data_IF_932627111409
#
_entry.id   IF_932627111409
#
_cell.length_a   1.000
_cell.length_b   1.000
_cell.length_c   1.000
_cell.angle_alpha   90.00
_cell.angle_beta   90.00
_cell.angle_gamma   90.00
#
_symmetry.space_group_name_H-M   'P 1'
#
loop_
_entity.id
_entity.type
_entity.pdbx_description
1 polymer ?
#
# COMPACT_ATOMS: atom_id res chain seq x y z
N UNK A 1 -36.03 -7.03 2.53
CA UNK A 1 -35.08 -5.87 3.07
C UNK A 1 -35.54 -4.64 1.26
N UNK A 2 -36.00 -3.08 1.67
CA UNK A 2 -36.38 -2.80 0.42
C UNK A 2 -35.28 -2.11 0.14
N UNK A 3 -35.44 -1.98 -1.25
CA UNK A 3 -34.08 -0.64 -2.56
C UNK A 3 -34.02 0.46 -2.25
N UNK A 4 -33.46 1.52 -1.59
CA UNK A 4 -33.62 2.36 -1.41
C UNK A 4 -33.95 3.41 -2.40
N UNK A 5 -33.47 2.92 -4.12
CA UNK A 5 -33.07 3.29 -5.06
C UNK A 5 -34.56 2.94 -6.32
N UNK A 6 -35.48 1.91 -5.58
CA UNK A 6 -36.12 1.57 -6.30
C UNK A 6 -37.37 1.23 -6.13
N UNK A 7 -37.45 1.15 -4.41
CA UNK A 7 -38.51 0.66 -3.77
C UNK A 7 -39.14 -0.89 -3.74
N UNK A 8 -38.74 -1.76 -4.49
CA UNK A 8 -38.39 -3.15 -4.86
C UNK A 8 -38.31 -3.55 -3.56
N UNK A 9 -38.97 -4.61 -3.13
CA UNK A 9 -38.43 -5.90 -2.18
C UNK A 9 -37.70 -6.59 -2.87
N UNK A 10 -36.22 -7.05 -2.04
CA UNK A 10 -35.36 -7.91 -2.48
C UNK A 10 -35.07 -8.54 -1.20
N UNK A 11 -34.37 -9.93 -1.79
CA UNK A 11 -34.59 -10.85 -0.73
C UNK A 11 -32.76 -10.44 0.43
N UNK A 12 -32.48 -10.86 1.38
CA UNK A 12 -31.25 -10.65 2.11
C UNK A 12 -30.21 -10.96 2.00
N UNK A 13 -30.26 -12.35 1.07
CA UNK A 13 -28.83 -12.89 0.33
C UNK A 13 -28.13 -11.78 -0.80
N UNK A 14 -29.67 -11.69 -1.64
CA UNK A 14 -29.11 -10.62 -3.08
C UNK A 14 -27.45 -9.93 -3.00
N UNK A 15 -26.62 -9.47 -3.77
CA UNK A 15 -25.70 -8.54 -3.48
C UNK A 15 -26.03 -7.75 -4.12
N UNK A 16 -26.86 -7.58 -5.22
CA UNK A 16 -27.37 -6.57 -6.19
C UNK A 16 -29.10 -6.25 -6.11
N UNK A 17 -30.15 -5.02 -6.39
CA UNK A 17 -30.84 -5.52 -6.34
C UNK A 17 -31.52 -5.56 -7.87
N UNK A 18 -32.86 -6.77 -8.48
CA UNK A 18 -32.74 -7.27 -9.48
C UNK A 18 -33.45 -6.20 -10.57
N UNK A 19 -34.54 -5.16 -9.82
CA UNK A 19 -35.04 -4.08 -10.44
C UNK A 19 -34.10 -3.08 -11.35
N UNK A 20 -32.81 -2.88 -10.17
CA UNK A 20 -31.73 -1.06 -10.26
C UNK A 20 -30.82 -1.76 -10.44
N UNK A 21 -30.25 -2.75 -10.26
CA UNK A 21 -28.92 -2.71 -10.35
C UNK A 21 -27.91 -2.39 -9.37
N UNK A 22 -28.63 -1.68 -8.29
CA UNK A 22 -28.07 -1.16 -6.85
C UNK A 22 -27.27 -2.00 -5.74
N UNK A 23 -26.26 -1.82 -5.65
CA UNK A 23 -25.30 -2.89 -4.51
C UNK A 23 -26.09 -3.27 -2.73
N UNK A 24 -26.64 -3.85 -2.57
CA UNK A 24 -27.60 -4.21 -1.45
C UNK A 24 -26.31 -3.83 -0.26
N UNK A 25 -24.98 -4.77 -0.79
CA UNK A 25 -24.31 -4.96 0.18
C UNK A 25 -23.56 -3.79 1.18
N UNK A 26 -23.67 -2.26 0.25
CA UNK A 26 -23.22 -1.38 0.85
C UNK A 26 -24.07 -0.33 1.80
N UNK A 27 -25.30 -0.85 1.12
CA UNK A 27 -26.56 -0.29 1.48
C UNK A 27 -27.14 -0.89 2.87
N UNK A 28 -26.99 -1.88 3.14
CA UNK A 28 -27.58 -2.99 4.15
C UNK A 28 -26.80 -2.60 5.32
N UNK A 29 -25.11 -2.01 5.48
CA UNK A 29 -24.45 -1.68 6.58
C UNK A 29 -25.13 -0.07 6.93
N UNK A 30 -24.60 0.28 6.09
CA UNK A 30 -25.60 2.20 6.19
C UNK A 30 -26.66 2.44 6.96
N UNK A 31 -27.87 1.64 6.34
CA UNK A 31 -29.35 1.39 7.00
C UNK A 31 -29.19 0.73 8.34
N UNK A 32 -28.43 -1.00 8.26
CA UNK A 32 -28.57 -1.16 9.64
C UNK A 32 -27.65 0.34 10.49
N UNK A 33 -26.48 1.05 10.23
CA UNK A 33 -26.04 1.56 11.30
C UNK A 33 -26.86 3.19 11.47
N UNK A 34 -27.65 3.10 10.71
CA UNK A 34 -28.94 4.20 10.49
C UNK A 34 -30.40 3.96 11.64
N UNK A 35 -30.51 2.77 11.54
CA UNK A 35 -31.22 2.51 12.74
C UNK A 35 -31.04 1.72 14.11
N UNK A 36 -29.91 1.64 13.84
CA UNK A 36 -28.75 1.34 15.33
C UNK A 36 -29.09 2.79 15.66
N UNK A 37 -29.18 4.00 15.24
CA UNK A 37 -29.02 5.32 15.41
C UNK A 37 -30.09 5.66 16.27
N UNK A 38 -31.56 5.52 15.01
CA UNK A 38 -32.36 5.86 15.48
C UNK A 38 -33.79 4.60 16.70
N UNK A 39 -32.36 4.07 16.82
CA UNK A 39 -33.56 2.99 18.10
C UNK A 39 -32.09 3.56 19.42
N UNK A 40 -30.99 4.31 19.41
CA UNK A 40 -30.38 5.14 20.67
C UNK A 40 -31.38 6.41 20.69
N UNK A 41 -32.24 6.12 21.35
CA UNK A 41 -33.10 7.49 21.67
C UNK A 41 -32.17 8.11 22.77
N UNK A 42 -30.95 7.35 23.56
CA UNK A 42 -30.32 8.54 24.25
C UNK A 42 -29.55 9.25 24.08
N UNK A 43 -30.09 10.10 22.95
CA UNK A 43 -29.02 11.17 23.27
C UNK A 43 -29.73 12.27 24.25
N UNK A 44 -28.63 12.67 25.56
CA UNK A 44 -28.58 12.81 26.86
C UNK A 44 -29.37 14.21 26.30
N UNK A 45 -30.28 14.27 27.27
CA UNK A 45 -31.61 15.46 27.83
C UNK A 45 -30.29 16.81 27.11
N UNK A 46 -29.63 16.67 28.18
CA UNK A 46 -28.82 18.16 27.64
C UNK A 46 -28.08 18.65 26.76
N UNK A 47 -27.94 17.38 25.80
CA UNK A 47 -28.16 18.08 24.09
C UNK A 47 -28.61 18.81 23.74
N UNK A 48 -30.27 18.38 23.81
CA UNK A 48 -31.47 18.82 23.24
C UNK A 48 -31.86 20.02 23.90
N UNK A 49 -31.34 20.31 24.74
CA UNK A 49 -31.82 22.04 25.64
C UNK A 49 -30.55 23.32 25.09
N UNK A 50 -29.60 22.81 24.75
CA UNK A 50 -28.18 23.46 24.24
C UNK A 50 -28.74 23.67 22.70
N UNK A 51 -29.57 22.69 21.76
CA UNK A 51 -29.76 23.01 20.09
C UNK A 51 -31.10 24.17 20.05
N UNK A 52 -31.55 23.80 21.36
CA UNK A 52 -33.18 24.90 21.45
C UNK A 52 -32.92 26.25 21.99
N UNK A 53 -31.68 26.56 22.26
CA UNK A 53 -31.52 27.71 22.79
C UNK A 53 -30.58 28.53 21.45
N UNK A 54 -29.86 28.08 20.34
CA UNK A 54 -29.37 28.71 19.49
C UNK A 54 -30.37 29.25 18.54
N UNK A 55 -30.54 30.75 18.66
CA UNK A 55 -31.59 30.71 17.74
C UNK A 55 -30.50 30.88 16.36
N UNK A 56 -31.44 29.86 15.54
CA UNK A 56 -31.05 28.84 14.27
C UNK A 56 -31.47 29.90 12.84
N UNK A 57 -31.63 31.33 12.91
CA UNK A 57 -31.87 31.81 11.60
C UNK A 57 -30.52 32.96 11.24
N UNK A 58 -29.77 32.86 12.55
CA UNK A 58 -28.59 34.00 11.49
C UNK A 58 -27.17 32.97 11.82
N UNK A 59 -27.09 31.69 12.89
CA UNK A 59 -26.06 31.13 12.77
C UNK A 59 -25.58 30.04 11.59
N UNK A 60 -26.89 29.57 10.84
CA UNK A 60 -26.72 28.40 9.85
C UNK A 60 -26.47 29.14 8.57
N UNK A 61 -26.39 30.06 8.31
CA UNK A 61 -26.05 30.49 6.89
C UNK A 61 -24.51 30.83 7.21
N UNK A 62 -23.38 30.99 8.38
CA UNK A 62 -22.05 31.28 8.85
C UNK A 62 -22.33 29.78 8.97
N UNK A 63 -22.65 28.80 9.43
CA UNK A 63 -22.26 27.74 9.80
C UNK A 63 -22.25 26.44 8.02
N UNK A 64 -23.36 26.54 7.27
CA UNK A 64 -23.39 26.64 5.99
C UNK A 64 -22.20 26.80 5.34
N UNK A 65 -21.72 28.20 4.95
CA UNK A 65 -20.64 28.55 4.76
C UNK A 65 -19.30 27.96 4.74
N UNK A 66 -19.25 27.47 6.48
CA UNK A 66 -17.89 27.10 7.39
C UNK A 66 -17.99 25.54 7.05
N UNK A 67 -18.94 24.97 6.78
CA UNK A 67 -19.16 23.35 6.74
C UNK A 67 -18.69 23.19 5.38
N UNK A 68 -19.51 24.11 4.44
CA UNK A 68 -18.96 24.08 2.88
C UNK A 68 -17.71 23.78 2.52
N UNK A 69 -16.73 24.91 3.10
CA UNK A 69 -15.47 25.10 3.38
C UNK A 69 -15.05 24.13 3.96
N UNK A 70 -15.31 23.25 4.85
CA UNK A 70 -15.06 22.20 5.34
C UNK A 70 -15.21 20.59 4.58
N UNK A 71 -16.06 20.88 3.91
CA UNK A 71 -16.53 19.47 2.84
C UNK A 71 -15.94 19.72 1.50
N UNK A 72 -15.34 20.66 0.99
CA UNK A 72 -14.43 21.09 -0.24
C UNK A 72 -13.13 20.84 0.54
N UNK A 73 -12.44 21.34 1.63
CA UNK A 73 -11.07 20.53 2.11
C UNK A 73 -11.51 18.74 2.11
N UNK A 74 -12.06 18.43 2.81
CA UNK A 74 -12.43 16.62 3.08
C UNK A 74 -12.45 16.34 1.44
N UNK A 75 -13.15 16.84 0.47
CA UNK A 75 -13.14 16.82 -0.78
C UNK A 75 -11.83 16.42 -1.56
N UNK A 76 -11.24 17.60 -1.65
CA UNK A 76 -9.95 17.75 -1.88
C UNK A 76 -8.55 16.62 -1.21
N UNK A 77 -8.67 16.54 0.25
CA UNK A 77 -7.89 16.08 0.97
C UNK A 77 -7.83 14.25 0.84
N UNK A 78 -9.40 14.15 0.33
CA UNK A 78 -10.08 12.44 0.23
C UNK A 78 -9.17 11.85 -1.29
N UNK A 79 -9.49 12.91 -2.30
CA UNK A 79 -8.87 12.45 -3.54
C UNK A 79 -7.62 12.25 -3.29
N UNK A 80 -6.32 13.16 -2.85
CA UNK A 80 -5.02 12.89 -2.20
C UNK A 80 -5.18 11.66 -1.72
N UNK A 81 -5.75 11.39 -0.63
CA UNK A 81 -5.49 10.29 0.10
C UNK A 81 -5.69 9.16 -0.83
N UNK A 82 -6.72 8.93 -1.49
CA UNK A 82 -7.26 7.87 -2.91
C UNK A 82 -6.29 8.02 -3.22
N UNK A 83 -5.55 8.75 -4.19
CA UNK A 83 -4.38 8.67 -5.18
C UNK A 83 -3.17 8.36 -4.53
N UNK A 84 -3.16 8.41 -2.88
CA UNK A 84 -1.63 7.63 -2.40
C UNK A 84 -2.15 6.29 -1.59
N UNK A 85 -3.18 5.82 -2.07
CA UNK A 85 -3.94 4.40 -1.52
C UNK A 85 -3.89 3.59 -3.21
N UNK A 86 -4.23 4.24 -4.11
CA UNK A 86 -3.80 3.32 -5.48
C UNK A 86 -2.73 3.43 -5.82
N UNK A 87 -1.76 3.60 -5.70
CA UNK A 87 -0.20 3.27 -5.71
C UNK A 87 -0.04 2.08 -5.03
N UNK A 88 -0.73 1.41 -3.99
CA UNK A 88 -0.22 0.18 -3.58
C UNK A 88 -1.27 -0.93 -4.41
N UNK A 89 -0.03 -1.07 -5.45
CA UNK A 89 -0.06 -2.06 -6.33
C UNK A 89 0.68 -3.03 -5.70
N UNK A 90 -0.26 -4.43 -5.48
CA UNK A 90 0.03 -5.33 -5.09
C UNK A 90 1.80 -5.57 -5.04
N UNK A 91 2.64 -5.70 -3.93
CA UNK A 91 4.22 -5.59 -4.08
C UNK A 91 4.01 -7.03 -3.91
N UNK A 92 4.82 -7.34 -4.92
CA UNK A 92 4.91 -8.58 -5.24
C UNK A 92 6.04 -9.51 -3.82
N UNK A 93 5.45 -10.33 -2.80
CA UNK A 93 6.32 -10.72 -1.77
C UNK A 93 7.58 -10.75 -1.93
N UNK A 94 8.63 -10.66 -3.62
CA UNK A 94 9.74 -10.67 -3.19
C UNK A 94 10.31 -9.14 -3.20
N UNK A 95 9.36 -7.98 -3.12
CA UNK A 95 9.92 -6.85 -3.60
C UNK A 95 9.63 -6.41 -2.23
N UNK A 96 8.38 -7.03 -1.04
CA UNK A 96 8.52 -6.67 0.12
C UNK A 96 9.65 -6.97 0.96
N UNK A 97 10.49 -8.11 0.48
CA UNK A 97 11.44 -8.96 1.03
C UNK A 97 12.59 -8.08 0.70
N UNK A 98 12.82 -7.76 -0.09
CA UNK A 98 14.21 -6.47 -0.36
C UNK A 98 13.88 -5.25 -0.11
N UNK A 99 12.62 -4.44 0.41
CA UNK A 99 12.63 -3.90 1.37
C UNK A 99 13.15 -3.59 2.64
N UNK A 100 12.58 -4.71 3.46
CA UNK A 100 12.99 -5.42 4.57
C UNK A 100 14.81 -5.24 4.86
N UNK A 101 15.40 -6.12 3.75
CA UNK A 101 16.33 -6.58 3.78
C UNK A 101 17.50 -5.16 3.50
N UNK A 102 17.06 -4.18 2.27
CA UNK A 102 17.90 -2.82 2.36
C UNK A 102 17.57 -1.74 3.87
N UNK A 103 16.29 -1.83 4.20
CA UNK A 103 15.97 -1.11 4.99
C UNK A 103 16.70 -1.69 6.46
N UNK A 104 16.81 -2.77 6.71
CA UNK A 104 17.33 -3.63 7.79
C UNK A 104 19.10 -3.26 8.05
N UNK A 105 19.81 -3.62 6.59
CA UNK A 105 21.00 -3.31 6.50
C UNK A 105 21.44 -1.60 6.03
N UNK A 106 20.59 -0.84 6.07
CA UNK A 106 21.06 0.83 5.99
C UNK A 106 20.85 1.10 7.63
N UNK A 107 20.05 0.65 8.29
CA UNK A 107 20.15 1.26 9.71
C UNK A 107 21.49 -0.10 10.45
N UNK A 108 21.42 -0.86 10.25
CA UNK A 108 22.51 -1.67 10.74
C UNK A 108 23.73 -1.27 10.62
N UNK A 109 24.16 -0.77 9.81
CA UNK A 109 25.46 -0.01 9.16
C UNK A 109 25.65 1.56 9.38
N UNK A 110 24.34 2.16 9.55
CA UNK A 110 24.63 3.80 10.41
C UNK A 110 24.65 3.38 11.77
N UNK A 111 23.99 2.15 12.94
CA UNK A 111 24.29 2.02 13.59
C UNK A 111 25.90 1.70 14.01
N UNK A 112 26.22 0.49 13.69
CA UNK A 112 27.67 0.04 13.53
C UNK A 112 28.59 1.47 13.57
N UNK A 113 28.41 2.33 12.45
CA UNK A 113 29.11 3.54 12.29
C UNK A 113 28.83 4.31 13.44
N UNK A 114 27.90 4.84 13.73
CA UNK A 114 27.47 5.81 14.90
C UNK A 114 27.83 5.09 16.18
N UNK A 115 27.82 4.06 16.27
CA UNK A 115 28.60 3.26 17.54
C UNK A 115 29.79 3.32 17.64
N UNK A 116 30.38 3.13 16.66
CA UNK A 116 32.32 3.49 16.38
C UNK A 116 32.10 4.55 16.39
N UNK A 117 31.49 6.00 15.96
CA UNK A 117 31.73 7.09 15.96
C UNK A 117 32.18 7.52 17.36
N UNK A 118 30.29 7.56 18.19
CA UNK A 118 30.40 7.61 19.14
C UNK A 118 32.03 7.37 20.53
N UNK A 119 32.25 6.27 20.89
CA UNK A 119 33.04 5.16 21.27
C UNK A 119 34.69 6.04 20.56
N UNK A 120 34.99 6.75 19.84
CA UNK A 120 36.14 7.39 19.44
C UNK A 120 36.06 8.95 19.52
N UNK A 121 35.43 9.32 19.56
CA UNK A 121 34.34 10.76 20.03
C UNK A 121 34.90 11.10 21.66
N UNK A 122 33.91 10.23 22.26
CA UNK A 122 33.63 9.69 23.84
C UNK A 122 35.33 9.77 24.40
N UNK A 123 36.59 8.85 23.61
CA UNK A 123 38.00 8.69 24.38
C UNK A 123 38.34 9.96 24.03
N UNK A 124 38.38 10.50 23.03
CA UNK A 124 38.64 12.04 22.19
C UNK A 124 38.66 13.13 23.20
N UNK A 125 36.96 13.17 23.98
CA UNK A 125 36.38 13.72 24.43
C UNK A 125 37.04 13.86 25.91
N UNK A 126 37.17 12.72 26.39
CA UNK A 126 38.40 11.81 28.01
C UNK A 126 39.20 12.62 27.78
N UNK A 127 40.19 13.09 26.68
CA UNK A 127 41.59 12.81 26.56
C UNK A 127 41.80 14.58 26.54
N UNK A 128 40.98 15.18 26.46
CA UNK A 128 40.74 16.79 25.93
C UNK A 128 40.31 17.54 27.34
N UNK A 129 39.60 16.65 28.17
CA UNK A 129 38.98 17.84 29.26
C UNK A 129 40.31 17.98 30.66
N UNK A 130 40.30 19.39 30.52
CA UNK A 130 40.56 19.58 31.62
C UNK A 130 40.19 19.02 32.84
N UNK A 131 41.80 18.51 34.03
CA UNK A 131 41.07 18.17 35.22
C UNK A 131 40.83 19.10 36.14
N UNK A 132 40.60 20.30 36.22
CA UNK A 132 39.40 21.42 37.02
C UNK A 132 38.29 21.09 37.09
N UNK A 133 37.72 20.35 35.27
CA UNK A 133 36.41 20.03 35.67
C UNK A 133 36.30 18.77 35.90
N UNK A 134 36.71 17.91 35.78
CA UNK A 134 36.29 16.44 36.25
C UNK A 134 36.19 17.03 37.86
N UNK A 135 37.20 17.39 38.81
CA UNK A 135 36.86 17.15 39.81
C UNK A 135 35.58 18.13 40.87
N UNK A 136 34.66 18.49 39.55
CA UNK A 136 33.62 19.41 39.88
C UNK A 136 32.35 18.08 39.73
N UNK A 137 32.50 16.89 38.80
CA UNK A 137 31.95 16.30 38.51
C UNK A 137 31.47 15.10 39.53
N UNK A 138 30.23 14.58 40.27
CA UNK A 138 30.50 13.70 41.08
C UNK A 138 30.39 12.32 40.46
N UNK A 139 30.11 12.02 39.50
CA UNK A 139 30.22 10.73 39.15
C UNK A 139 31.38 10.04 37.91
N UNK A 140 31.31 8.78 38.40
CA UNK A 140 32.42 8.31 37.60
C UNK A 140 31.76 8.36 35.58
N UNK A 141 33.42 9.12 35.49
CA UNK A 141 33.31 9.23 33.82
C UNK A 141 33.03 8.22 32.98
N UNK A 142 33.77 6.46 33.71
CA UNK A 142 34.00 5.51 32.89
C UNK A 142 32.77 4.40 32.48
N UNK A 143 31.77 4.77 33.42
CA UNK A 143 30.36 4.59 33.48
C UNK A 143 29.67 5.29 31.96
N UNK A 144 29.89 6.43 32.02
CA UNK A 144 29.33 7.27 31.33
C UNK A 144 29.76 7.07 30.07
N UNK A 145 31.17 7.05 29.64
CA UNK A 145 31.46 6.77 28.42
C UNK A 145 30.91 5.38 27.96
N UNK A 146 30.68 4.50 28.54
CA UNK A 146 31.06 3.12 28.14
C UNK A 146 29.05 2.94 27.77
N UNK A 147 28.46 3.89 28.07
CA UNK A 147 26.80 3.82 28.20
C UNK A 147 26.64 4.94 26.96
N UNK A 148 26.97 5.57 26.53
CA UNK A 148 27.28 6.58 25.31
C UNK A 148 27.41 6.06 24.29
N UNK A 149 28.04 4.88 24.53
CA UNK A 149 28.55 3.83 22.65
C UNK A 149 27.36 2.81 22.33
N UNK A 150 26.40 2.68 23.82
CA UNK A 150 25.61 1.79 23.25
C UNK A 150 23.80 2.35 22.69
N UNK A 151 24.01 3.75 22.60
CA UNK A 151 23.44 4.47 22.45
C UNK A 151 23.27 4.13 20.60
N UNK A 152 24.40 4.30 20.03
CA UNK A 152 24.89 3.30 18.84
C UNK A 152 24.30 2.22 18.42
N UNK A 153 24.60 1.08 19.47
CA UNK A 153 23.85 -0.58 19.35
C UNK A 153 22.21 -0.43 19.27
N UNK A 154 21.12 0.33 19.55
CA UNK A 154 20.40 0.42 19.39
C UNK A 154 19.67 -0.03 18.13
N UNK A 155 20.25 1.47 17.07
CA UNK A 155 20.06 1.14 15.32
C UNK A 155 20.30 0.11 14.71
N UNK A 156 21.50 -0.67 15.74
CA UNK A 156 22.44 -1.52 14.74
C UNK A 156 21.56 -3.26 15.35
N UNK A 157 20.65 -3.00 16.50
CA UNK A 157 19.41 -4.34 16.89
C UNK A 157 18.53 -3.65 16.07
N UNK A 158 18.27 -2.65 15.82
CA UNK A 158 16.89 -2.83 15.33
C UNK A 158 16.87 -3.04 13.35
N UNK A 159 18.19 -2.53 13.50
CA UNK A 159 18.20 -3.13 11.59
C UNK A 159 18.84 -4.52 11.51
N UNK A 160 19.18 -5.33 12.30
CA UNK A 160 19.06 -6.85 12.53
C UNK A 160 17.73 -7.42 12.76
N UNK A 161 17.22 -6.92 13.75
CA UNK A 161 15.45 -7.36 13.73
C UNK A 161 14.61 -7.50 11.96
N UNK A 162 14.87 -6.02 11.57
CA UNK A 162 14.82 -5.92 10.18
C UNK A 162 15.40 -6.88 9.09
N UNK A 163 16.44 -7.26 9.42
CA UNK A 163 16.71 -8.19 8.21
C UNK A 163 16.41 -9.67 8.46
N UNK A 164 16.28 -9.88 9.92
CA UNK A 164 15.82 -11.77 10.42
C UNK A 164 14.24 -11.52 9.83
N UNK A 165 13.60 -10.24 9.80
CA UNK A 165 12.15 -10.21 9.73
C UNK A 165 12.08 -10.68 7.91
N UNK A 166 12.73 -10.38 7.32
CA UNK A 166 12.82 -9.88 6.03
C UNK A 166 13.50 -11.94 5.60
N UNK A 167 14.05 -12.30 6.34
CA UNK A 167 14.78 -13.61 5.68
C UNK A 167 13.59 -14.89 6.49
N UNK A 168 12.65 -14.47 7.47
CA UNK A 168 11.86 -15.18 7.80
C UNK A 168 10.53 -15.28 7.17
N UNK A 169 10.06 -14.45 5.89
CA UNK A 169 9.29 -14.66 5.08
C UNK A 169 9.79 -15.42 3.88
N UNK A 170 9.30 -16.22 3.56
CA UNK A 170 9.08 -17.82 3.45
C UNK A 170 8.67 -17.22 1.16
N UNK A 171 9.05 -17.29 0.92
CA UNK A 171 8.63 -17.31 -0.39
C UNK A 171 7.38 -18.12 -0.74
N UNK A 172 6.11 -17.02 -1.00
CA UNK A 172 5.25 -17.99 -1.50
C UNK A 172 5.46 -18.39 -2.75
N UNK A 173 5.00 -20.04 -2.46
CA UNK A 173 5.17 -20.64 -3.55
C UNK A 173 4.86 -20.33 -5.17
N UNK A 174 5.66 -20.17 -6.21
CA UNK A 174 5.46 -19.68 -7.69
C UNK A 174 3.94 -20.05 -7.70
N UNK A 175 2.37 -19.89 -7.56
CA UNK A 175 1.12 -20.50 -8.30
C UNK A 175 1.77 -20.76 -9.74
N UNK A 176 2.41 -21.89 -9.97
CA UNK A 176 2.39 -22.03 -11.46
C UNK A 176 1.43 -21.87 -12.24
N UNK A 177 1.63 -20.91 -12.79
CA UNK A 177 0.43 -20.61 -13.81
C UNK A 177 0.39 -21.62 -14.52
N UNK A 178 -1.12 -21.99 -13.90
CA UNK A 178 -1.16 -23.75 -15.08
C UNK A 178 -1.80 -23.08 -16.32
N UNK A 179 -0.79 -22.60 -16.90
CA UNK A 179 -1.07 -22.88 -18.83
C UNK A 179 -2.55 -23.58 -19.16
N UNK A 180 -3.37 -22.64 -19.22
CA UNK A 180 -4.84 -23.11 -19.80
C UNK A 180 -4.68 -24.60 -20.11
N UNK A 181 -5.08 -25.48 -19.90
CA UNK A 181 -4.45 -27.17 -20.11
C UNK A 181 -4.88 -27.03 -21.56
N UNK A 182 -3.60 -26.87 -22.53
CA UNK A 182 -4.06 -26.44 -23.94
C UNK A 182 -4.93 -27.81 -24.65
N UNK A 183 -6.41 -27.51 -24.15
CA UNK A 183 -7.57 -28.12 -24.85
C UNK A 183 -7.05 -28.65 -26.49
N UNK A 184 -6.48 -30.07 -26.05
CA UNK A 184 -6.20 -30.69 -27.97
C UNK A 184 -7.35 -29.92 -28.47
N UNK A 185 -6.83 -29.33 -29.38
CA UNK A 185 -7.69 -28.66 -30.56
C UNK A 185 -8.42 -30.02 -31.62
N UNK A 186 -9.57 -30.83 -30.69
CA UNK A 186 -9.96 -31.90 -31.27
C UNK A 186 -10.98 -31.28 -32.74
N UNK A 187 -9.91 -31.20 -33.39
CA UNK A 187 -10.53 -31.35 -35.07
C UNK A 187 -11.47 -32.25 -34.86
N UNK A 188 -13.00 -31.64 -34.96
CA UNK A 188 -13.92 -33.01 -35.11
C UNK A 188 -14.02 -32.60 -36.27
N UNK A 189 -13.63 -33.64 -37.72
CA UNK A 189 -13.67 -33.55 -38.86
C UNK A 189 -14.69 -34.30 -39.33
N UNK A 190 -15.45 -33.97 -39.08
CA UNK A 190 -17.05 -34.11 -39.52
C UNK A 190 -17.14 -32.73 -40.07
N UNK A 191 -16.26 -32.13 -41.38
CA UNK A 191 -16.68 -31.38 -42.57
C UNK A 191 -17.01 -32.31 -43.60
N UNK A 192 -18.40 -32.48 -43.68
CA UNK A 192 -19.19 -32.72 -45.01
C UNK A 192 -18.33 -31.91 -46.09
N UNK A 193 -17.80 -33.03 -46.81
CA UNK A 193 -16.93 -33.11 -48.19
C UNK A 193 -18.06 -32.38 -49.39
N UNK A 194 -17.78 -30.58 -49.42
CA UNK A 194 -18.37 -30.50 -50.42
C UNK A 194 -17.12 -30.10 -51.28
N UNK A 195 -17.38 -30.73 -52.61
CA UNK A 195 -16.26 -30.51 -53.95
C UNK A 195 -16.33 -29.37 -54.13
N UNK A 196 -15.17 -28.33 -54.34
CA UNK A 196 -14.93 -27.37 -54.50
C UNK A 196 -13.93 -27.16 -55.97
N UNK A 197 -13.83 -27.06 -57.16
CA UNK A 197 -13.19 -27.12 -57.83
C UNK A 197 -11.78 -26.48 -57.79
N UNK A 198 -10.53 -27.28 -57.87
CA UNK A 198 -9.37 -26.67 -57.85
C UNK A 198 -8.92 -25.22 -58.66
N UNK A 199 -8.80 -24.07 -57.45
CA UNK A 199 -8.08 -23.21 -58.19
C UNK A 199 -6.64 -23.10 -57.85
N UNK A 200 -5.49 -23.37 -58.54
CA UNK A 200 -4.64 -23.98 -58.29
C UNK A 200 -4.08 -22.39 -57.50
N UNK A 201 -3.79 -21.65 -56.43
CA UNK A 201 -2.97 -20.79 -55.68
C UNK A 201 -1.64 -21.32 -55.28
N UNK A 202 -0.46 -21.07 -56.30
CA UNK A 202 0.70 -21.36 -56.15
C UNK A 202 1.18 -20.56 -54.49
N UNK A 203 1.13 -21.35 -53.46
CA UNK A 203 2.14 -20.85 -52.29
C UNK A 203 3.10 -20.33 -52.45
N UNK A 204 3.49 -19.13 -52.27
CA UNK A 204 5.13 -18.91 -52.53
C UNK A 204 5.50 -18.98 -51.30
N UNK A 205 6.96 -19.14 -50.67
CA UNK A 205 7.84 -19.79 -49.50
C UNK A 205 7.23 -18.42 -48.37
N UNK A 206 6.71 -18.79 -47.44
CA UNK A 206 6.71 -17.92 -46.06
C UNK A 206 8.00 -17.94 -45.52
N UNK A 207 8.42 -16.54 -45.62
CA UNK A 207 9.37 -15.89 -44.33
C UNK A 207 8.88 -15.81 -42.82
N UNK A 208 9.37 -16.25 -42.11
CA UNK A 208 9.29 -16.40 -40.56
C UNK A 208 8.91 -15.20 -40.10
N UNK A 209 7.89 -14.57 -39.55
CA UNK A 209 7.86 -13.48 -38.90
C UNK A 209 9.15 -13.32 -37.96
N UNK A 210 9.86 -11.90 -37.97
CA UNK A 210 11.13 -11.58 -37.05
C UNK A 210 10.96 -11.53 -35.88
N UNK A 211 11.93 -12.21 -35.42
CA UNK A 211 11.77 -12.63 -33.70
C UNK A 211 11.84 -11.28 -33.29
N UNK A 212 10.89 -11.28 -31.95
CA UNK A 212 11.02 -9.99 -31.34
C UNK A 212 12.38 -9.71 -30.14
N UNK A 213 13.20 -11.07 -30.25
CA UNK A 213 14.30 -10.70 -29.88
C UNK A 213 15.56 -9.67 -30.67
N UNK A 214 15.56 -9.30 -31.84
CA UNK A 214 16.80 -8.82 -32.48
C UNK A 214 16.81 -7.10 -32.74
N UNK A 215 15.77 -6.56 -32.05
CA UNK A 215 15.28 -5.36 -31.86
C UNK A 215 16.13 -4.34 -30.81
N UNK A 216 16.77 -5.29 -29.12
CA UNK A 216 16.86 -4.87 -28.19
C UNK A 216 19.12 -4.70 -28.39
N UNK A 217 19.35 -5.52 -29.35
CA UNK A 217 21.01 -5.59 -29.46
C UNK A 217 21.68 -4.55 -30.27
N UNK A 218 20.68 -3.48 -30.79
CA UNK A 218 21.29 -2.33 -31.45
C UNK A 218 21.07 -1.32 -30.66
N UNK A 219 21.12 -0.74 -29.70
CA UNK A 219 20.60 0.47 -28.90
C UNK A 219 22.46 0.31 -28.57
N UNK A 220 22.89 -0.68 -27.72
CA UNK A 220 23.84 -0.48 -27.22
C UNK A 220 25.23 -0.14 -28.14
N UNK A 221 25.19 -0.40 -29.64
CA UNK A 221 26.76 -0.27 -30.19
C UNK A 221 26.84 1.21 -30.41
N UNK A 222 26.18 2.19 -31.06
CA UNK A 222 26.32 3.61 -31.16
C UNK A 222 26.87 4.63 -29.78
N UNK A 223 27.14 3.22 -28.73
CA UNK A 223 27.92 4.54 -27.75
C UNK A 223 28.95 4.13 -27.48
N UNK A 224 30.06 3.03 -27.85
CA UNK A 224 31.46 3.12 -27.37
C UNK A 224 32.50 3.68 -28.90
N UNK A 225 31.62 4.29 -29.11
CA UNK A 225 32.99 4.88 -30.78
C UNK A 225 32.87 6.27 -30.60
N UNK A 226 32.59 6.75 -29.59
CA UNK A 226 33.60 8.45 -29.58
C UNK A 226 34.64 8.91 -28.60
#
# INVERSE_FOLDING_TARGET
>A
MFCPQCGVESSTDLKFCRSCGANLKVIGKAVSLSEAIARSDSVPAKIKDMVKNLKIEKVTDEVSRAMEKMNQEIARSSDERRNKFSWRKEKTPEQRRERHFTTGLIKFFSGGGLSIFLYFLSHALVLKLPPDVIAKIPFEIDPVVRVVWLVGLIPMLAGLGHILAGLTIRPAPVKQIEFPEQTPLRIDSEMDRKDYPNESTVFGPREPPASVTDRTTNILEHKIGR
#
